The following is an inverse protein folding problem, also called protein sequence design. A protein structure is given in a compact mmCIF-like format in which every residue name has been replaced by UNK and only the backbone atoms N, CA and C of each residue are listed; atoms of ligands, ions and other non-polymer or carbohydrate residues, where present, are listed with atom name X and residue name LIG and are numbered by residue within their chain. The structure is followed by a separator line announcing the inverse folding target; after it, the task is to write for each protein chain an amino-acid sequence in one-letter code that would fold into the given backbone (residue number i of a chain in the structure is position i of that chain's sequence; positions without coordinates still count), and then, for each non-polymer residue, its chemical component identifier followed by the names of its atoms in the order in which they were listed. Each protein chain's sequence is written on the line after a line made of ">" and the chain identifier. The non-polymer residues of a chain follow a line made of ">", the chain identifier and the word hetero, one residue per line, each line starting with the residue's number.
data_IF_286182488805
#
_entry.id   IF_286182488805
#
_cell.length_a   1.000
_cell.length_b   1.000
_cell.length_c   1.000
_cell.angle_alpha   90.00
_cell.angle_beta   90.00
_cell.angle_gamma   90.00
#
_symmetry.space_group_name_H-M   'P 1'
#
loop_
_entity.id
_entity.type
_entity.pdbx_description
1 polymer ?
#
# COMPACT_ATOMS: atom_id res chain seq x y z
N UNK A 1 10.14 -7.44 -21.06
CA UNK A 1 9.77 -7.80 -20.15
C UNK A 1 9.65 -6.72 -19.21
N UNK A 2 8.66 -6.43 -18.82
CA UNK A 2 8.46 -4.86 -17.72
C UNK A 2 8.94 -4.82 -16.33
N UNK A 3 10.19 -4.78 -16.04
CA UNK A 3 10.96 -5.29 -14.32
C UNK A 3 9.58 -4.07 -13.42
N UNK A 4 9.08 -4.78 -12.85
CA UNK A 4 8.40 -4.12 -11.73
C UNK A 4 8.80 -3.91 -10.72
N UNK A 5 9.96 -2.12 -11.15
CA UNK A 5 10.55 -1.38 -10.27
C UNK A 5 9.38 -1.34 -9.22
N UNK A 6 10.54 -1.53 -7.80
CA UNK A 6 10.38 -1.76 -6.56
C UNK A 6 8.91 -0.02 -5.77
N UNK A 7 8.36 -0.35 -5.66
CA UNK A 7 7.43 0.67 -4.90
C UNK A 7 7.72 1.66 -4.39
N UNK A 8 9.26 2.42 -4.38
CA UNK A 8 9.71 3.34 -3.33
C UNK A 8 8.67 4.67 -3.45
N UNK A 9 8.49 5.09 -2.25
CA UNK A 9 7.46 6.40 -2.12
C UNK A 9 8.42 7.44 -2.53
N UNK A 10 7.48 8.18 -2.68
CA UNK A 10 8.26 10.20 -3.08
C UNK A 10 8.57 10.25 -1.80
N UNK A 11 10.40 10.66 -1.27
CA UNK A 11 10.99 10.84 -0.02
C UNK A 11 10.33 11.76 0.69
N UNK A 12 9.34 12.87 0.20
CA UNK A 12 8.45 13.36 1.46
C UNK A 12 7.53 12.56 2.20
N UNK A 13 7.16 11.73 1.60
CA UNK A 13 6.37 10.38 2.39
C UNK A 13 6.73 9.75 2.92
N UNK A 14 8.09 9.21 2.94
CA UNK A 14 8.92 8.60 4.06
C UNK A 14 9.27 9.19 5.14
N UNK A 15 9.07 10.29 5.40
CA UNK A 15 9.37 11.11 6.46
C UNK A 15 8.61 11.18 7.51
N UNK A 16 7.01 10.91 6.93
CA UNK A 16 6.11 10.84 7.65
C UNK A 16 5.07 9.79 8.10
N UNK A 17 5.86 8.60 7.87
CA UNK A 17 5.44 7.24 8.09
C UNK A 17 4.93 6.83 9.67
N UNK A 18 3.87 6.51 10.09
CA UNK A 18 4.13 6.09 11.56
C UNK A 18 4.16 4.68 11.39
N UNK A 19 4.91 3.71 12.88
CA UNK A 19 4.83 2.45 12.43
C UNK A 19 3.66 1.76 13.53
N UNK A 20 3.11 2.51 14.01
CA UNK A 20 1.66 2.47 13.97
C UNK A 20 0.55 1.57 13.06
N UNK A 21 1.09 1.69 11.99
CA UNK A 21 -0.02 1.85 10.76
C UNK A 21 0.84 0.68 9.89
N UNK A 22 0.67 0.04 8.74
CA UNK A 22 0.46 -0.25 7.98
C UNK A 22 0.93 0.08 6.56
N UNK A 23 1.96 0.12 5.87
CA UNK A 23 1.39 1.28 4.38
C UNK A 23 2.11 1.14 3.37
N UNK A 24 0.96 0.74 2.35
CA UNK A 24 1.33 0.63 1.00
C UNK A 24 1.28 1.54 0.19
N UNK A 25 2.85 1.55 -0.84
CA UNK A 25 2.48 2.13 -1.77
C UNK A 25 1.87 2.14 -3.04
N UNK A 26 0.43 2.38 -3.99
CA UNK A 26 0.53 2.14 -5.30
C UNK A 26 0.64 3.29 -6.07
N UNK A 27 0.67 2.18 -7.43
CA UNK A 27 1.09 3.58 -8.60
C UNK A 27 0.13 2.94 -9.68
N UNK A 28 -0.72 3.58 -10.00
CA UNK A 28 -1.76 3.54 -10.88
C UNK A 28 -1.28 4.41 -12.24
N UNK A 29 -1.05 3.62 -13.01
CA UNK A 29 -1.12 3.99 -14.41
C UNK A 29 -2.00 4.42 -15.59
N UNK A 30 -2.03 6.04 -16.07
CA UNK A 30 -2.58 6.92 -16.70
C UNK A 30 -4.02 6.13 -17.30
N UNK A 31 -3.97 4.87 -17.46
CA UNK A 31 -4.73 4.40 -18.79
C UNK A 31 -6.35 4.13 -17.87
N UNK A 32 -5.47 4.00 -16.69
CA UNK A 32 -6.79 3.73 -15.46
C UNK A 32 -7.72 4.91 -15.65
N UNK A 33 -8.66 4.62 -15.56
CA UNK A 33 -9.82 6.33 -15.55
C UNK A 33 -9.92 6.40 -14.04
N UNK A 34 -10.32 8.29 -13.67
CA UNK A 34 -10.17 8.55 -12.40
C UNK A 34 -11.30 7.69 -11.59
N UNK A 35 -12.56 7.29 -12.19
CA UNK A 35 -13.63 6.39 -11.61
C UNK A 35 -13.16 4.89 -11.25
N UNK A 36 -12.53 4.46 -12.83
CA UNK A 36 -11.54 2.74 -11.89
C UNK A 36 -10.62 2.84 -11.12
N UNK A 37 -9.83 3.77 -10.80
CA UNK A 37 -9.21 4.10 -9.39
C UNK A 37 -10.41 3.93 -8.23
N UNK A 38 -10.92 5.31 -8.69
CA UNK A 38 -12.07 5.39 -7.00
C UNK A 38 -12.33 3.84 -6.59
N UNK A 39 -13.66 3.10 -7.50
CA UNK A 39 -14.00 1.96 -7.40
C UNK A 39 -13.14 0.76 -6.63
N UNK A 40 -11.48 0.65 -7.45
CA UNK A 40 -10.75 -0.43 -6.50
C UNK A 40 -10.73 0.00 -5.61
N UNK A 41 -10.21 1.59 -5.45
CA UNK A 41 -9.59 1.58 -3.95
C UNK A 41 -10.62 2.14 -3.06
N UNK A 42 -11.87 1.78 -3.34
CA UNK A 42 -12.82 1.56 -2.49
C UNK A 42 -13.42 0.19 -1.38
N UNK A 43 -13.36 -0.56 -2.80
CA UNK A 43 -12.79 -1.94 -2.28
C UNK A 43 -11.78 -2.00 -1.31
N UNK A 44 -10.83 -1.94 -1.64
CA UNK A 44 -9.38 -2.00 -0.70
C UNK A 44 -10.01 -1.36 0.50
N UNK A 45 -10.80 -0.54 0.79
CA UNK A 45 -11.00 0.30 2.17
C UNK A 45 -12.18 -0.95 2.67
N UNK A 46 -13.05 -1.00 1.78
CA UNK A 46 -14.66 -1.44 3.00
C UNK A 46 -13.92 -3.38 2.90
N UNK A 47 -13.07 -3.60 2.19
CA UNK A 47 -13.06 -5.36 2.28
C UNK A 47 -11.15 -6.26 2.85
N UNK A 48 -10.86 -4.69 2.59
CA UNK A 48 -9.52 -5.02 3.43
C UNK A 48 -9.41 -4.23 4.55
N UNK A 49 -9.43 -3.05 4.22
CA UNK A 49 -9.25 -2.28 5.37
C UNK A 49 -8.36 -1.22 5.33
N UNK A 50 -7.87 -0.68 4.16
CA UNK A 50 -7.25 -0.25 3.58
C UNK A 50 -7.74 1.19 3.41
N UNK A 51 -7.47 2.23 4.47
CA UNK A 51 -7.35 3.86 3.80
C UNK A 51 -6.59 4.08 3.39
N UNK A 52 -7.25 5.71 2.13
CA UNK A 52 -6.45 5.80 1.63
C UNK A 52 -5.97 6.96 1.90
N UNK A 53 -4.73 7.40 2.33
CA UNK A 53 -3.82 8.47 3.09
C UNK A 53 -3.48 9.60 1.96
N UNK A 54 -3.37 9.53 1.19
CA UNK A 54 -2.67 10.23 0.15
C UNK A 54 -2.29 9.84 -1.59
N UNK A 55 -2.63 10.74 -2.44
CA UNK A 55 -2.98 10.85 -3.65
C UNK A 55 -2.06 11.70 -4.02
N UNK A 56 -1.13 11.04 -5.58
CA UNK A 56 -0.29 12.24 -6.21
C UNK A 56 -0.82 11.83 -7.74
N UNK A 57 -1.15 12.57 -8.10
CA UNK A 57 -1.16 12.88 -9.31
C UNK A 57 -0.09 13.55 -9.98
N UNK A 58 0.50 12.90 -11.65
CA UNK A 58 1.94 13.12 -12.24
C UNK A 58 1.12 13.96 -13.56
N UNK A 59 2.24 14.59 -14.18
CA UNK A 59 1.60 15.05 -15.32
C UNK A 59 1.67 13.67 -16.52
N UNK A 60 2.34 12.94 -16.54
CA UNK A 60 2.25 11.22 -17.45
C UNK A 60 0.54 10.99 -17.12
N UNK A 61 0.06 11.40 -16.19
CA UNK A 61 -1.22 11.19 -15.94
C UNK A 61 -1.06 9.87 -14.81
N UNK A 62 -0.17 9.38 -14.73
CA UNK A 62 0.09 7.93 -13.27
C UNK A 62 -0.29 8.96 -12.29
N UNK A 63 -0.90 8.33 -11.04
CA UNK A 63 -1.24 8.34 -9.76
C UNK A 63 -0.34 7.48 -8.45
N UNK A 64 0.00 8.37 -8.32
CA UNK A 64 0.60 7.42 -6.47
C UNK A 64 -0.12 7.38 -5.67
N UNK A 65 -0.43 6.25 -4.79
CA UNK A 65 -1.39 6.34 -4.41
C UNK A 65 -0.69 5.57 -2.70
N UNK A 66 -1.18 6.45 -1.52
CA UNK A 66 -0.63 6.20 -0.23
C UNK A 66 -1.76 5.25 0.45
N UNK A 67 -2.08 3.80 0.49
CA UNK A 67 -2.83 3.33 1.67
C UNK A 67 -2.28 3.17 2.75
N UNK A 68 -2.82 3.30 4.25
CA UNK A 68 -2.48 3.04 5.17
C UNK A 68 -3.71 1.81 5.88
N UNK A 69 -3.62 0.85 7.22
CA UNK A 69 -4.28 0.35 7.64
C UNK A 69 -3.49 -0.14 8.84
N UNK A 70 -4.41 0.31 10.32
CA UNK A 70 -3.22 0.00 11.33
C UNK A 70 -3.15 -1.43 11.77
N UNK A 71 -2.13 -1.66 12.41
CA UNK A 71 -1.46 -2.67 12.81
C UNK A 71 -2.19 -3.60 14.12
N UNK A 72 -3.55 -4.61 13.66
CA UNK A 72 -3.91 -5.05 14.91
C UNK A 72 -2.76 -6.05 15.89
N UNK A 73 -2.96 -5.64 16.85
CA UNK A 73 -1.70 -6.60 17.76
C UNK A 73 -1.73 -8.08 16.89
N UNK A 74 -2.72 -8.57 16.81
CA UNK A 74 -2.96 -9.70 16.24
C UNK A 74 -2.26 -10.07 15.07
N UNK A 75 -2.09 -9.18 13.71
CA UNK A 75 -1.55 -9.23 12.85
C UNK A 75 0.24 -9.22 12.88
N UNK A 76 0.46 -8.57 13.88
CA UNK A 76 2.12 -7.98 14.19
C UNK A 76 2.26 -9.61 14.61
N UNK A 77 1.68 -10.01 15.26
CA UNK A 77 2.15 -11.59 15.96
C UNK A 77 2.12 -12.57 14.96
N UNK A 78 1.52 -12.52 14.29
CA UNK A 78 1.87 -13.27 12.70
C UNK A 78 2.65 -12.83 11.78
N UNK A 79 3.59 -11.58 11.71
CA UNK A 79 4.25 -11.35 11.01
C UNK A 79 5.93 -11.57 11.57
N UNK A 80 5.79 -12.22 12.87
CA UNK A 80 7.05 -12.58 13.86
C UNK A 80 7.20 -13.34 14.47
N UNK A 81 6.21 -14.99 13.69
CA UNK A 81 6.80 -16.16 13.77
C UNK A 81 7.73 -16.32 12.76
N UNK A 82 9.17 -16.27 13.15
CA UNK A 82 9.96 -17.13 12.90
C UNK A 82 9.31 -18.79 13.25
N UNK A 83 9.26 -19.65 12.09
CA UNK A 83 9.02 -20.86 12.33
C UNK A 83 9.97 -21.35 12.18
N UNK A 84 10.94 -21.51 13.39
CA UNK A 84 11.85 -22.73 14.02
C UNK A 84 10.92 -23.99 14.14
N UNK A 85 10.77 -24.71 13.08
CA UNK A 85 10.59 -26.15 12.61
C UNK A 85 11.72 -26.99 12.75
N UNK A 86 11.99 -27.57 13.97
CA UNK A 86 13.20 -28.59 14.52
C UNK A 86 12.06 -30.09 13.49
N UNK A 87 12.87 -30.31 12.90
CA UNK A 87 12.66 -31.69 11.85
C UNK A 87 12.37 -32.99 12.92
N UNK A 88 11.58 -33.90 12.79
CA UNK A 88 11.17 -34.83 13.13
C UNK A 88 12.10 -35.93 11.91
#
# INVERSE_FOLDING_TARGET
>A
MTALRPRRLPASWESELSDEYEWIPLRLPPEVTRIGASTRLAIEAEYRGWELTRVRLYTDGSRRVLLRRKKSQMNAISGNRCVDQPGL
#
